data_IF_793532041552
#
_entry.id   IF_793532041552
#
_cell.length_a   1.000
_cell.length_b   1.000
_cell.length_c   1.000
_cell.angle_alpha   90.00
_cell.angle_beta   90.00
_cell.angle_gamma   90.00
#
_symmetry.space_group_name_H-M   'P 1'
#
loop_
_entity.id
_entity.type
_entity.pdbx_description
1 polymer ?
#
# COMPACT_ATOMS: atom_id res chain seq x y z
N UNK A 1 -6.58 -6.41 -17.55
CA UNK A 1 -5.65 -7.89 -17.56
C UNK A 1 -5.01 -7.06 -15.92
N UNK A 2 -5.36 -8.05 -14.95
CA UNK A 2 -4.81 -7.93 -13.31
C UNK A 2 -3.04 -8.05 -13.72
N UNK A 3 -2.78 -6.89 -12.49
CA UNK A 3 -1.59 -6.41 -12.71
C UNK A 3 -0.93 -7.57 -12.25
N UNK A 4 -1.13 -8.37 -11.31
CA UNK A 4 -0.11 -9.76 -10.68
C UNK A 4 0.05 -10.81 -12.09
N UNK A 5 -1.05 -10.54 -13.35
CA UNK A 5 -0.90 -11.47 -14.37
C UNK A 5 0.20 -10.91 -15.38
N UNK A 6 0.48 -9.19 -15.44
CA UNK A 6 1.44 -8.62 -15.83
C UNK A 6 2.58 -8.58 -15.50
N UNK A 7 2.75 -8.63 -14.10
CA UNK A 7 3.88 -9.11 -13.52
C UNK A 7 4.56 -10.61 -13.47
N UNK A 8 3.69 -11.52 -13.88
CA UNK A 8 3.99 -12.78 -13.76
C UNK A 8 4.57 -13.40 -15.41
N UNK A 9 3.82 -12.37 -16.57
CA UNK A 9 4.19 -12.45 -17.57
C UNK A 9 4.25 -11.18 -18.57
N UNK A 10 5.59 -10.23 -18.11
CA UNK A 10 5.82 -9.25 -18.29
C UNK A 10 5.98 -9.22 -19.82
N UNK A 11 4.98 -8.59 -20.63
CA UNK A 11 5.43 -8.20 -22.17
C UNK A 11 6.23 -7.08 -22.05
N UNK A 12 5.90 -6.00 -21.12
CA UNK A 12 6.50 -4.76 -20.96
C UNK A 12 6.44 -4.63 -19.73
N UNK A 13 7.21 -3.36 -19.63
CA UNK A 13 7.59 -3.28 -18.08
C UNK A 13 6.44 -2.50 -17.35
N UNK A 14 5.76 -3.06 -16.15
CA UNK A 14 4.78 -2.87 -15.61
C UNK A 14 4.66 -1.23 -14.66
N UNK A 15 4.06 -0.15 -14.91
CA UNK A 15 4.17 0.98 -14.41
C UNK A 15 2.93 1.31 -13.65
N UNK A 16 3.25 2.05 -12.01
CA UNK A 16 2.28 1.86 -11.44
C UNK A 16 2.55 3.54 -11.03
N UNK A 17 1.89 4.16 -10.62
CA UNK A 17 1.83 5.33 -10.71
C UNK A 17 1.34 5.81 -8.69
N UNK A 18 2.63 6.27 -8.77
CA UNK A 18 2.48 7.02 -6.74
C UNK A 18 1.55 7.78 -6.94
N UNK A 19 0.81 7.62 -5.75
CA UNK A 19 -1.00 9.05 -4.99
C UNK A 19 -0.52 8.83 -3.60
N UNK A 20 -0.65 9.80 -2.88
CA UNK A 20 -1.05 10.18 -1.50
C UNK A 20 -2.29 10.11 -1.62
N UNK A 21 -2.54 9.74 -0.90
CA UNK A 21 -4.61 10.26 -0.15
C UNK A 21 -4.67 11.42 -0.02
N UNK A 22 -5.45 12.59 -0.15
CA UNK A 22 -5.33 13.88 0.08
C UNK A 22 -5.66 14.20 1.19
N UNK A 23 -4.73 15.34 1.98
CA UNK A 23 -4.76 15.42 3.51
C UNK A 23 -6.38 16.10 4.01
N UNK A 24 -6.96 16.08 4.78
CA UNK A 24 -7.60 16.77 5.33
C UNK A 24 -8.70 17.97 4.74
N UNK A 25 -7.74 18.83 4.89
CA UNK A 25 -7.84 20.02 4.45
C UNK A 25 -7.51 20.22 3.10
N UNK A 26 -7.36 19.78 2.28
CA UNK A 26 -7.56 19.36 0.80
C UNK A 26 -9.07 18.89 0.26
N UNK A 27 -9.76 18.11 1.13
CA UNK A 27 -10.84 18.06 0.09
C UNK A 27 -11.24 16.92 0.67
N UNK A 28 -12.15 16.36 0.46
CA UNK A 28 -12.86 14.44 0.40
C UNK A 28 -12.18 14.01 -0.13
N UNK A 29 -12.20 12.59 -0.05
CA UNK A 29 -11.65 11.18 -0.90
C UNK A 29 -12.61 11.29 -2.20
N UNK A 30 -13.76 11.35 -1.85
CA UNK A 30 -14.26 11.21 -3.03
C UNK A 30 -13.61 12.35 -4.11
N UNK A 31 -14.14 13.25 -3.68
CA UNK A 31 -13.71 14.46 -4.86
C UNK A 31 -12.34 14.88 -5.45
N UNK A 32 -11.18 13.92 -4.36
CA UNK A 32 -9.92 14.20 -4.76
C UNK A 32 -9.83 12.90 -5.91
N UNK A 33 -10.54 11.86 -5.72
CA UNK A 33 -10.56 10.53 -6.31
C UNK A 33 -11.29 11.41 -7.74
N UNK A 34 -12.38 11.92 -7.87
CA UNK A 34 -12.71 12.15 -9.24
C UNK A 34 -12.00 12.97 -10.39
N UNK A 35 -10.99 13.77 -9.19
CA UNK A 35 -10.02 14.54 -9.85
C UNK A 35 -8.95 13.99 -10.27
N UNK A 36 -8.33 13.48 -9.99
CA UNK A 36 -7.17 12.37 -10.35
C UNK A 36 -7.51 11.24 -10.89
N UNK A 37 -8.24 10.51 -11.28
CA UNK A 37 -9.20 9.97 -12.20
C UNK A 37 -9.39 10.56 -13.32
N UNK A 38 -9.70 12.03 -13.70
CA UNK A 38 -9.54 12.47 -15.07
C UNK A 38 -8.82 12.49 -15.84
N UNK A 39 -7.35 13.08 -14.70
CA UNK A 39 -5.81 12.91 -15.32
C UNK A 39 -5.41 11.20 -15.31
N UNK A 40 -5.46 10.41 -14.60
CA UNK A 40 -5.00 9.13 -14.48
C UNK A 40 -5.59 8.43 -15.98
N UNK A 41 -6.80 8.24 -16.42
CA UNK A 41 -7.58 8.11 -17.97
C UNK A 41 -6.49 8.77 -19.05
N UNK A 42 -5.52 9.85 -19.07
CA UNK A 42 -5.08 10.13 -20.28
C UNK A 42 -3.56 9.38 -19.77
N UNK A 43 -3.51 8.29 -19.08
CA UNK A 43 -1.65 7.75 -18.94
C UNK A 43 -2.32 6.15 -19.35
N UNK A 44 -0.71 6.15 -19.71
CA UNK A 44 -0.65 4.55 -19.76
C UNK A 44 -0.08 3.89 -18.66
N UNK A 45 -0.63 4.01 -17.10
CA UNK A 45 -0.23 3.15 -16.55
C UNK A 45 -0.97 1.82 -16.06
N UNK A 46 -0.37 1.09 -15.77
CA UNK A 46 -0.90 -0.61 -14.92
C UNK A 46 -1.64 -0.36 -14.09
N UNK A 47 -1.11 -0.09 -12.80
CA UNK A 47 -2.00 0.39 -11.05
C UNK A 47 -1.24 1.85 -10.79
N UNK A 48 -2.57 1.97 -9.53
CA UNK A 48 -1.93 2.57 -8.67
C UNK A 48 -1.25 2.14 -7.26
N UNK A 49 0.07 3.21 -7.17
CA UNK A 49 0.80 2.73 -5.89
C UNK A 49 0.07 3.77 -4.89
N UNK A 50 -0.07 3.04 -3.53
CA UNK A 50 -1.03 4.45 -2.56
C UNK A 50 0.05 4.11 -1.54
N UNK A 51 1.21 4.68 -0.91
CA UNK A 51 1.89 4.60 0.18
C UNK A 51 1.45 4.66 1.47
N UNK A 52 1.59 4.49 2.42
CA UNK A 52 0.68 4.70 3.93
C UNK A 52 1.77 5.68 4.63
N UNK A 53 1.58 6.68 4.87
CA UNK A 53 2.60 7.59 5.56
C UNK A 53 2.42 7.84 7.09
N UNK A 54 3.56 7.28 7.57
CA UNK A 54 3.76 7.64 8.98
C UNK A 54 4.99 8.41 9.70
N UNK A 55 4.78 9.44 10.81
CA UNK A 55 5.80 9.85 11.12
C UNK A 55 6.27 9.07 12.19
N UNK A 56 7.48 9.13 11.53
CA UNK A 56 8.63 8.25 12.13
C UNK A 56 9.51 8.93 13.54
N UNK A 57 9.37 7.88 14.94
CA UNK A 57 10.50 9.36 15.51
C UNK A 57 11.87 8.75 15.59
N UNK A 58 12.96 9.67 15.25
CA UNK A 58 14.11 9.00 14.76
C UNK A 58 14.55 9.86 13.75
N UNK A 59 14.15 10.36 12.98
CA UNK A 59 14.08 11.10 11.28
C UNK A 59 14.76 12.30 11.24
N UNK A 60 15.39 13.01 12.73
CA UNK A 60 15.91 14.22 12.95
C UNK A 60 14.57 15.51 12.70
N UNK A 61 15.01 16.50 13.31
CA UNK A 61 13.41 17.20 13.15
C UNK A 61 13.37 17.95 11.89
N UNK A 62 12.32 17.19 11.77
CA UNK A 62 11.42 17.59 10.33
C UNK A 62 10.86 18.83 10.33
N UNK A 63 10.88 19.67 9.74
CA UNK A 63 10.55 21.31 9.29
C UNK A 63 9.30 21.68 8.98
N UNK A 64 8.29 20.37 8.70
CA UNK A 64 6.93 19.91 8.53
C UNK A 64 6.53 18.99 8.91
N UNK A 65 5.33 18.63 10.28
CA UNK A 65 4.75 17.59 11.11
C UNK A 65 3.95 16.80 9.08
N UNK A 66 3.93 15.60 9.51
CA UNK A 66 3.10 14.94 8.40
C UNK A 66 1.58 15.30 8.94
N UNK A 67 0.99 15.93 7.97
CA UNK A 67 -0.56 16.36 7.60
C UNK A 67 -1.44 14.99 8.48
N UNK A 68 -2.25 14.89 8.98
CA UNK A 68 -3.16 13.37 8.82
C UNK A 68 -3.46 13.45 7.56
N UNK A 69 -4.04 12.31 6.88
CA UNK A 69 -4.45 11.75 5.15
C UNK A 69 -5.29 11.09 5.51
N UNK A 70 -6.40 10.81 4.23
CA UNK A 70 -7.16 9.91 4.44
C UNK A 70 -6.75 8.68 4.38
N UNK A 71 -7.46 7.79 4.46
CA UNK A 71 -7.34 6.40 4.87
C UNK A 71 -6.28 5.53 3.67
N UNK A 72 -5.48 4.63 3.59
CA UNK A 72 -5.22 4.70 2.00
C UNK A 72 -6.31 3.66 0.99
N UNK A 73 -6.47 2.54 2.13
CA UNK A 73 -7.59 1.52 1.21
C UNK A 73 -8.54 2.37 0.71
N UNK A 74 -9.36 3.46 1.65
CA UNK A 74 -10.62 3.47 1.23
C UNK A 74 -9.96 4.22 0.02
N UNK A 75 -9.19 4.96 -0.51
CA UNK A 75 -9.07 5.94 -1.25
C UNK A 75 -8.84 5.03 -2.31
N UNK A 76 -7.86 3.58 -2.12
CA UNK A 76 -7.28 2.20 -3.34
C UNK A 76 -8.93 2.18 -3.76
N UNK A 77 -9.93 2.03 -3.21
CA UNK A 77 -11.31 1.74 -3.43
C UNK A 77 -12.00 2.35 -4.39
N UNK A 78 -11.91 3.20 -3.96
CA UNK A 78 -12.48 4.90 -4.62
C UNK A 78 -12.15 4.92 -6.28
N UNK A 79 -10.63 4.55 -5.93
CA UNK A 79 -9.84 4.78 -7.43
C UNK A 79 -10.09 3.63 -8.35
N UNK A 80 -9.93 2.33 -7.75
CA UNK A 80 -10.35 1.30 -8.56
C UNK A 80 -11.87 1.21 -8.88
N UNK A 81 -12.99 1.81 -7.97
CA UNK A 81 -13.77 1.92 -8.81
C UNK A 81 -14.49 2.67 -9.95
N UNK A 82 -13.73 4.11 -9.61
CA UNK A 82 -13.75 5.50 -10.77
C UNK A 82 -13.08 5.45 -11.93
N UNK A 83 -11.50 4.25 -11.64
CA UNK A 83 -10.55 4.50 -12.61
C UNK A 83 -10.52 2.77 -13.37
N UNK A 84 -10.86 1.93 -13.28
CA UNK A 84 -10.80 1.27 -13.48
C UNK A 84 -9.73 -0.07 -13.10
N UNK A 85 -8.64 0.66 -12.51
CA UNK A 85 -7.20 0.16 -12.43
C UNK A 85 -7.21 -0.50 -11.02
N UNK A 86 -6.20 -1.45 -10.96
CA UNK A 86 -6.19 -2.10 -9.95
C UNK A 86 -4.88 -1.20 -8.54
N UNK A 87 -5.64 -0.91 -7.54
CA UNK A 87 -4.63 -0.43 -6.19
C UNK A 87 -3.24 -1.41 -5.84
N UNK A 88 -2.38 -0.51 -5.60
CA UNK A 88 -1.35 -1.38 -4.55
C UNK A 88 -1.08 -0.64 -3.41
N UNK A 89 -1.49 -1.17 -2.17
CA UNK A 89 -1.10 -0.29 -0.99
C UNK A 89 0.45 -0.58 -0.43
N UNK A 90 0.73 0.92 -0.13
CA UNK A 90 2.34 -0.04 1.20
C UNK A 90 1.81 -0.02 2.23
N UNK A 91 2.00 -0.68 2.70
CA UNK A 91 1.91 -1.09 4.18
C UNK A 91 3.28 -1.22 5.15
N UNK A 92 2.94 -0.36 6.41
CA UNK A 92 4.57 -0.47 6.67
C UNK A 92 3.89 -1.15 7.99
N UNK A 93 4.46 -2.48 8.08
CA UNK A 93 4.16 -3.58 9.24
C UNK A 93 5.04 -3.20 10.60
N UNK A 94 5.89 -2.80 10.83
CA UNK A 94 6.45 -2.78 11.99
C UNK A 94 5.81 -2.04 13.27
N UNK A 95 4.86 -0.90 12.70
CA UNK A 95 4.25 -0.20 14.18
C UNK A 95 3.33 -0.68 15.47
N UNK A 96 2.93 -1.63 14.44
CA UNK A 96 1.63 -2.78 14.91
C UNK A 96 1.79 -4.53 15.08
N UNK A 97 1.34 -5.07 15.93
CA UNK A 97 1.61 -6.21 16.35
C UNK A 97 1.32 -7.40 15.47
N UNK A 98 2.12 -8.40 15.49
CA UNK A 98 1.46 -9.42 14.36
C UNK A 98 -0.19 -9.73 14.16
N UNK A 99 -0.73 -9.89 14.99
CA UNK A 99 -2.03 -10.06 15.05
C UNK A 99 -2.93 -9.03 14.53
N UNK A 100 -2.40 -7.66 14.88
CA UNK A 100 -3.17 -6.46 13.80
C UNK A 100 -2.90 -6.56 12.43
N UNK A 101 -1.49 -6.44 12.11
CA UNK A 101 -1.36 -6.98 10.51
C UNK A 101 -1.90 -7.98 9.69
N UNK A 102 -2.30 -9.25 10.85
CA UNK A 102 -2.80 -10.01 10.04
C UNK A 102 -4.69 -9.93 9.87
N UNK A 103 -5.30 -8.74 10.67
CA UNK A 103 -6.41 -8.32 10.49
C UNK A 103 -6.57 -7.38 9.51
N UNK A 104 -5.23 -5.81 9.83
CA UNK A 104 -5.62 -5.46 8.59
C UNK A 104 -5.59 -5.98 7.25
N UNK A 105 -4.66 -7.27 6.70
CA UNK A 105 -4.82 -7.70 5.57
C UNK A 105 -5.65 -8.47 4.98
N UNK A 106 -6.65 -9.41 6.37
CA UNK A 106 -7.78 -9.86 5.38
C UNK A 106 -9.11 -8.61 5.65
N UNK A 107 -9.00 -7.60 6.30
CA UNK A 107 -9.57 -6.11 5.54
C UNK A 107 -9.44 -5.69 4.57
N UNK A 108 -8.27 -5.50 4.01
CA UNK A 108 -8.33 -5.07 2.90
C UNK A 108 -8.46 -5.81 1.84
N UNK A 109 -8.52 -7.31 1.77
CA UNK A 109 -8.72 -8.03 0.72
C UNK A 109 -10.52 -7.94 0.70
N UNK A 110 -11.03 -8.28 1.99
CA UNK A 110 -12.64 -8.55 1.99
C UNK A 110 -13.33 -7.31 2.19
N UNK A 111 -12.55 -6.56 2.48
CA UNK A 111 -13.67 -5.07 2.57
C UNK A 111 -13.29 -3.84 1.76
N UNK A 112 -12.26 -3.98 1.33
CA UNK A 112 -11.66 -2.73 0.07
C UNK A 112 -11.22 -3.49 -0.96
N UNK A 113 -11.71 -4.74 -1.01
CA UNK A 113 -11.59 -5.38 -2.16
C UNK A 113 -10.12 -5.12 -3.07
N UNK A 114 -8.94 -4.72 -2.39
CA UNK A 114 -7.64 -4.90 -2.78
C UNK A 114 -6.93 -5.90 -2.13
N UNK A 115 -6.18 -6.40 -3.66
CA UNK A 115 -5.45 -7.44 -3.57
C UNK A 115 -3.67 -7.38 -3.61
N UNK A 116 -3.43 -6.21 -3.43
CA UNK A 116 -2.35 -6.52 -4.17
C UNK A 116 -1.65 -5.05 -3.06
N UNK A 117 -0.61 -5.58 -2.22
CA UNK A 117 0.48 -4.86 -1.82
C UNK A 117 2.04 -4.59 -1.34
N UNK A 118 2.38 -3.25 -1.30
CA UNK A 118 4.02 -3.94 -0.84
C UNK A 118 4.27 -3.77 0.32
N UNK A 119 4.87 -4.37 1.11
CA UNK A 119 5.41 -4.89 2.55
C UNK A 119 6.35 -3.55 2.99
N UNK A 120 6.36 -2.88 3.71
CA UNK A 120 7.28 -2.29 4.45
C UNK A 120 7.57 -2.62 5.67
N UNK A 121 9.47 -2.33 5.84
CA UNK A 121 10.04 -2.16 7.09
C UNK A 121 9.99 -1.29 7.56
N UNK A 122 10.71 -0.88 9.09
CA UNK A 122 10.87 0.59 9.97
C UNK A 122 12.46 0.87 9.31
N UNK A 123 11.90 2.39 9.39
CA UNK A 123 13.36 2.93 8.73
C UNK A 123 14.28 3.47 9.57
N UNK A 124 14.16 2.94 10.60
CA UNK A 124 15.31 2.90 12.16
C UNK A 124 15.73 1.24 12.45
N UNK A 125 17.23 1.26 12.22
CA UNK A 125 18.39 0.15 12.83
C UNK A 125 18.28 0.16 14.45
N UNK A 126 17.63 1.53 14.99
CA UNK A 126 17.92 1.67 16.23
C UNK A 126 16.41 2.03 17.12
N UNK A 127 15.86 1.49 16.57
CA UNK A 127 14.25 1.42 17.24
C UNK A 127 14.10 -0.19 17.25
N UNK A 128 13.49 -0.68 18.56
CA UNK A 128 12.91 -1.90 18.81
C UNK A 128 11.70 -1.65 18.03
N UNK A 129 10.85 -2.06 17.43
CA UNK A 129 9.65 -2.22 16.34
C UNK A 129 8.58 -3.76 17.16
N UNK A 130 7.42 -3.49 17.44
CA UNK A 130 6.60 -4.12 17.78
C UNK A 130 6.13 -4.96 16.99
N UNK A 131 6.14 -4.73 15.17
CA UNK A 131 5.46 -5.76 14.89
C UNK A 131 6.32 -6.59 14.05
N UNK A 132 5.83 -7.38 12.93
CA UNK A 132 6.73 -8.67 12.44
C UNK A 132 7.97 -7.58 11.39
N UNK A 133 8.76 -8.53 10.82
CA UNK A 133 9.49 -7.72 9.88
C UNK A 133 9.07 -8.33 8.52
N UNK A 134 9.79 -7.80 7.33
CA UNK A 134 8.99 -7.89 6.01
C UNK A 134 8.63 -9.27 5.82
N UNK A 135 10.19 -10.01 5.83
CA UNK A 135 10.07 -10.98 5.79
C UNK A 135 9.31 -11.91 6.18
N UNK A 136 8.62 -12.26 7.55
CA UNK A 136 7.94 -12.81 8.17
C UNK A 136 6.52 -12.31 7.49
N UNK A 137 6.09 -11.32 7.29
CA UNK A 137 4.93 -10.99 6.57
C UNK A 137 4.68 -11.57 5.26
N UNK A 138 5.85 -11.48 4.76
CA UNK A 138 5.55 -12.22 2.96
C UNK A 138 5.60 -13.40 3.43
N UNK A 139 6.11 -14.33 4.57
CA UNK A 139 6.05 -15.41 4.45
C UNK A 139 4.51 -15.68 5.33
N UNK A 140 3.99 -15.47 5.88
CA UNK A 140 2.51 -15.23 6.44
C UNK A 140 1.83 -15.50 5.22
N UNK A 141 1.64 -14.33 3.61
CA UNK A 141 1.39 -14.09 3.05
C UNK A 141 1.03 -15.18 2.17
N UNK A 142 2.43 -15.64 1.74
CA UNK A 142 2.60 -16.54 1.10
C UNK A 142 1.90 -18.18 1.61
N UNK A 143 1.92 -18.57 3.10
CA UNK A 143 1.46 -19.80 3.20
C UNK A 143 0.12 -19.56 4.15
N UNK A 144 -0.45 -18.39 4.55
CA UNK A 144 -1.19 -18.30 5.06
C UNK A 144 -2.64 -18.15 3.98
N UNK A 145 -2.56 -17.18 3.62
CA UNK A 145 -3.40 -16.67 2.63
C UNK A 145 -3.63 -17.22 1.02
N UNK A 146 -2.31 -17.47 0.30
CA UNK A 146 -2.34 -17.97 -0.96
C UNK A 146 -2.27 -19.59 -1.16
N UNK A 147 -1.78 -19.95 0.31
CA UNK A 147 -1.90 -21.74 -0.13
C UNK A 147 -3.48 -22.05 0.52
N UNK A 148 -4.05 -21.12 1.03
CA UNK A 148 -5.45 -21.32 1.46
C UNK A 148 -6.34 -21.18 0.21
N UNK A 149 -6.17 -20.58 -0.95
CA UNK A 149 -6.74 -20.14 -2.14
C UNK A 149 -7.29 -18.71 -2.13
N UNK A 150 -6.26 -18.15 -1.29
CA UNK A 150 -6.03 -16.50 -1.42
C UNK A 150 -5.49 -16.21 -2.74
N UNK A 151 -5.62 -14.85 -3.05
CA UNK A 151 -4.52 -14.30 -4.03
C UNK A 151 -4.31 -12.91 -4.39
N UNK A 152 -3.44 -12.70 -3.09
CA UNK A 152 -2.65 -11.66 -2.25
C UNK A 152 -1.11 -11.69 -3.02
N UNK A 153 -1.25 -10.38 -4.02
CA UNK A 153 -0.06 -10.14 -4.73
C UNK A 153 0.75 -9.41 -3.78
N UNK A 154 2.02 -9.69 -3.30
CA UNK A 154 2.84 -9.21 -2.25
C UNK A 154 4.05 -9.02 -2.93
N UNK A 155 4.82 -7.86 -2.70
CA UNK A 155 6.41 -7.21 -2.56
C UNK A 155 6.45 -6.79 -1.29
N UNK A 156 8.08 -6.75 -0.95
CA UNK A 156 8.86 -6.25 0.10
C UNK A 156 9.54 -5.09 -0.28
N UNK A 157 9.91 -4.28 0.78
CA UNK A 157 10.90 -3.20 0.61
C UNK A 157 11.71 -3.72 1.88
N UNK A 158 12.76 -3.86 1.70
CA UNK A 158 13.79 -4.06 3.25
C UNK A 158 14.78 -2.65 2.91
N UNK A 159 14.89 -2.11 3.96
CA UNK A 159 16.32 -0.96 4.00
C UNK A 159 17.29 -1.57 4.70
N UNK A 160 18.48 -1.56 3.81
CA UNK A 160 19.68 -2.27 4.47
C UNK A 160 20.01 -1.47 5.75
N UNK A 161 20.15 -2.63 6.70
CA UNK A 161 20.49 -1.53 7.78
C UNK A 161 22.00 -1.72 7.22
N UNK A 162 22.92 -0.40 7.35
CA UNK A 162 23.99 0.03 7.38
C UNK A 162 25.10 -0.15 9.14
#
# INVERSE_FOLDING_TARGET
MRIRDKVKKPQRPVVAYEILPPREKDGTLNSYAETISSLLSQTHIDAINIPEVHDEIGRGDRPITNQKRGEPREFGMLLQDIVGMEAIINRVVVHESYDEQIRWIEENNTTYEIENMIIVGGESSTVDYPGPSVTEMLQTIARGYNSNGGDILSGGIAIPTR
#
